data_IF_899658295479
#
_entry.id   IF_899658295479
#
_cell.length_a   1.000
_cell.length_b   1.000
_cell.length_c   1.000
_cell.angle_alpha   90.00
_cell.angle_beta   90.00
_cell.angle_gamma   90.00
#
_symmetry.space_group_name_H-M   'P 1'
#
loop_
_entity.id
_entity.type
_entity.pdbx_description
1 polymer ?
#
# COMPACT_ATOMS: atom_id res chain seq x y z
N UNK A 1 -1.05 -21.78 15.64
CA UNK A 1 -0.94 -21.11 14.11
C UNK A 1 -1.80 -19.95 15.01
N UNK A 2 -3.08 -19.55 15.39
CA UNK A 2 -3.85 -18.43 15.33
C UNK A 2 -3.56 -17.37 16.69
N UNK A 3 -2.72 -18.52 17.98
CA UNK A 3 -2.07 -17.18 18.89
C UNK A 3 -0.96 -17.37 18.30
N UNK A 4 -0.10 -18.12 17.90
CA UNK A 4 1.35 -17.73 17.31
C UNK A 4 1.26 -16.21 16.54
N UNK A 5 0.24 -16.25 15.20
CA UNK A 5 -0.18 -15.04 14.61
C UNK A 5 -0.36 -13.69 15.58
N UNK A 6 -1.12 -13.97 16.23
CA UNK A 6 -1.50 -13.10 17.21
C UNK A 6 -0.26 -12.33 18.26
N UNK A 7 0.65 -13.30 18.85
CA UNK A 7 1.42 -12.77 19.23
C UNK A 7 2.60 -12.15 18.49
N UNK A 8 2.76 -12.76 16.96
CA UNK A 8 3.82 -11.92 16.37
C UNK A 8 3.06 -10.67 15.55
N UNK A 9 2.28 -10.74 15.81
CA UNK A 9 1.24 -9.02 15.05
C UNK A 9 1.11 -7.95 16.31
N UNK A 10 0.90 -8.51 16.95
CA UNK A 10 0.92 -7.74 18.37
C UNK A 10 2.14 -7.22 18.79
N UNK A 11 3.14 -8.22 18.49
CA UNK A 11 4.69 -7.82 19.02
C UNK A 11 5.02 -7.18 18.11
N UNK A 12 4.86 -6.48 16.42
CA UNK A 12 5.30 -5.91 15.47
C UNK A 12 4.29 -4.60 15.53
N UNK A 13 3.31 -4.77 15.81
CA UNK A 13 2.43 -3.23 16.34
C UNK A 13 2.86 -2.54 17.02
N UNK A 14 3.69 -2.67 18.05
CA UNK A 14 3.79 -2.16 19.44
C UNK A 14 5.42 -0.68 18.28
N UNK A 15 5.87 -1.75 17.61
CA UNK A 15 7.15 -0.88 17.10
C UNK A 15 6.69 0.12 15.94
N UNK A 16 7.00 2.17 16.82
CA UNK A 16 7.02 2.84 15.89
C UNK A 16 7.34 3.01 14.57
N UNK A 17 6.89 2.70 13.33
CA UNK A 17 7.83 2.59 12.16
C UNK A 17 7.22 3.66 10.92
N UNK A 18 6.20 4.46 11.38
CA UNK A 18 5.67 4.95 11.13
C UNK A 18 6.87 6.58 9.71
N UNK A 19 6.48 6.29 8.67
CA UNK A 19 7.25 6.92 7.51
C UNK A 19 7.13 8.31 7.67
N UNK A 20 8.21 9.12 6.81
CA UNK A 20 8.80 10.30 6.81
C UNK A 20 8.82 10.71 5.66
N UNK A 21 8.04 11.70 5.25
CA UNK A 21 7.85 11.96 3.42
C UNK A 21 8.88 13.40 3.52
N UNK A 22 9.29 13.91 4.48
CA UNK A 22 10.04 15.49 4.83
C UNK A 22 11.34 14.65 4.74
N UNK A 23 12.04 13.78 4.87
CA UNK A 23 13.37 13.30 4.30
C UNK A 23 13.48 12.23 3.12
N UNK A 24 14.85 12.62 3.08
CA UNK A 24 15.32 12.06 1.50
C UNK A 24 16.25 10.43 2.34
N UNK A 25 15.83 9.84 3.64
CA UNK A 25 16.74 9.09 3.69
C UNK A 25 16.02 7.76 3.85
N UNK A 26 16.84 6.08 3.40
CA UNK A 26 16.27 4.91 3.32
C UNK A 26 16.62 4.41 4.31
N UNK A 27 15.90 3.46 5.05
CA UNK A 27 14.33 4.12 5.03
C UNK A 27 14.06 5.62 6.12
N UNK A 28 13.35 6.13 5.70
CA UNK A 28 13.12 7.10 6.21
C UNK A 28 13.07 7.71 7.53
N UNK A 29 12.79 6.28 8.68
CA UNK A 29 12.94 6.80 10.29
C UNK A 29 13.36 5.12 10.82
N UNK A 30 14.06 5.54 12.06
CA UNK A 30 15.00 4.53 12.30
C UNK A 30 14.28 3.59 13.01
N UNK A 31 12.78 3.44 13.22
CA UNK A 31 12.05 2.62 13.68
C UNK A 31 12.06 1.25 12.59
N UNK A 32 11.67 1.61 11.47
CA UNK A 32 11.68 0.76 10.62
C UNK A 32 13.07 -0.07 10.65
N UNK A 33 14.03 0.37 10.67
CA UNK A 33 15.54 -0.77 11.09
C UNK A 33 15.10 -1.63 12.47
N UNK A 34 14.75 -0.60 12.82
CA UNK A 34 14.29 -1.54 14.43
C UNK A 34 13.54 -3.06 14.65
N UNK A 35 12.61 -2.66 13.73
CA UNK A 35 11.52 -3.32 13.18
C UNK A 35 12.23 -4.45 12.29
N UNK A 36 13.04 -4.04 11.50
CA UNK A 36 14.02 -5.17 10.13
C UNK A 36 14.78 -6.04 10.77
N UNK A 37 15.65 -5.33 12.06
CA UNK A 37 16.74 -6.63 12.59
C UNK A 37 15.55 -7.32 13.59
N UNK A 38 14.59 -7.16 14.22
CA UNK A 38 13.38 -7.79 15.20
C UNK A 38 12.96 -9.03 14.06
N UNK A 39 13.10 -8.62 13.00
CA UNK A 39 12.62 -9.79 11.93
C UNK A 39 13.54 -10.15 11.66
N UNK A 40 15.04 -9.81 10.73
CA UNK A 40 16.34 -10.92 11.07
C UNK A 40 16.42 -12.23 11.88
N UNK A 41 16.21 -11.33 13.33
CA UNK A 41 16.55 -12.31 14.16
C UNK A 41 15.53 -13.39 14.68
N UNK A 42 14.04 -13.22 14.33
CA UNK A 42 13.22 -14.14 13.93
C UNK A 42 13.16 -15.33 12.89
N UNK A 43 13.36 -14.89 11.63
CA UNK A 43 13.94 -15.40 10.40
C UNK A 43 14.87 -16.56 11.06
N UNK A 44 15.94 -15.94 11.60
CA UNK A 44 16.89 -17.07 11.84
C UNK A 44 16.71 -17.80 13.22
N UNK A 45 15.61 -17.73 13.92
CA UNK A 45 15.03 -18.77 15.12
C UNK A 45 14.34 -19.42 14.55
N UNK A 46 13.69 -19.18 12.95
CA UNK A 46 12.70 -20.40 12.93
C UNK A 46 13.33 -21.41 11.34
N UNK A 47 14.75 -20.63 11.33
CA UNK A 47 15.48 -21.65 10.56
C UNK A 47 16.17 -21.16 9.58
N UNK A 48 15.69 -19.69 9.04
CA UNK A 48 16.24 -19.19 7.49
C UNK A 48 17.64 -18.15 7.74
N UNK A 49 18.66 -18.86 8.09
CA UNK A 49 19.93 -18.56 8.29
C UNK A 49 20.69 -17.50 7.72
N UNK A 50 19.98 -17.36 6.12
CA UNK A 50 20.57 -16.37 5.43
C UNK A 50 19.69 -14.89 5.41
N UNK A 51 19.19 -14.67 6.47
CA UNK A 51 18.58 -13.76 7.03
C UNK A 51 19.55 -12.60 6.91
N UNK A 52 19.13 -11.25 6.52
CA UNK A 52 19.87 -10.17 6.67
C UNK A 52 18.63 -8.84 5.99
N UNK A 53 19.78 -8.05 7.20
CA UNK A 53 19.04 -6.64 6.70
C UNK A 53 19.96 -5.77 5.79
N UNK A 54 20.01 -5.15 4.77
CA UNK A 54 20.72 -4.57 4.26
C UNK A 54 20.38 -2.77 4.93
N UNK A 55 21.64 -1.69 4.00
CA UNK A 55 22.02 -0.82 4.38
C UNK A 55 20.94 0.49 4.45
N UNK A 56 20.00 -0.24 3.45
CA UNK A 56 18.31 0.73 3.18
C UNK A 56 17.15 0.03 3.74
N UNK A 57 17.63 -0.72 4.88
CA UNK A 57 16.35 -1.55 5.88
C UNK A 57 15.67 -2.32 5.09
N UNK A 58 16.36 -3.04 3.61
CA UNK A 58 15.64 -4.22 3.44
C UNK A 58 15.80 -5.52 3.86
N UNK A 59 14.78 -6.46 4.44
CA UNK A 59 14.96 -7.23 5.18
C UNK A 59 15.07 -8.58 4.22
N UNK A 60 15.64 -9.36 3.42
CA UNK A 60 15.68 -10.71 2.96
C UNK A 60 16.11 -11.95 3.32
N UNK A 61 15.42 -12.78 3.04
CA UNK A 61 15.38 -14.38 3.58
C UNK A 61 15.11 -15.67 2.52
N UNK A 62 15.80 -16.75 2.87
CA UNK A 62 15.53 -17.91 1.61
C UNK A 62 15.13 -18.88 3.11
N UNK A 63 13.81 -19.63 1.62
CA UNK A 63 13.52 -20.52 2.33
C UNK A 63 13.73 -21.90 1.36
N UNK A 64 14.93 -22.44 1.67
CA UNK A 64 15.13 -23.56 0.46
C UNK A 64 14.46 -24.58 0.15
N UNK A 65 14.29 -25.11 -1.34
CA UNK A 65 13.26 -26.21 -1.67
C UNK A 65 13.56 -27.28 -0.67
N UNK A 66 12.80 -27.95 -0.77
CA UNK A 66 12.37 -29.47 0.13
C UNK A 66 12.06 -30.45 -1.12
N UNK A 67 12.37 -30.08 -2.62
CA UNK A 67 11.55 -31.05 -3.75
C UNK A 67 12.94 -31.35 -4.43
N UNK A 68 12.47 -32.11 -5.40
CA UNK A 68 13.61 -32.34 -6.70
C UNK A 68 13.20 -32.07 -7.75
N UNK A 69 11.90 -31.55 -7.85
CA UNK A 69 11.74 -31.18 -9.12
C UNK A 69 12.13 -29.26 -9.56
N UNK A 70 12.05 -29.12 -10.38
CA UNK A 70 12.66 -28.06 -10.98
C UNK A 70 11.20 -26.40 -11.00
N UNK A 71 10.97 -26.47 -9.66
CA UNK A 71 10.32 -24.93 -9.13
C UNK A 71 10.29 -23.71 -9.70
N UNK A 72 9.97 -23.20 -9.57
CA UNK A 72 10.67 -21.69 -9.97
C UNK A 72 10.48 -20.47 -8.77
N UNK A 73 11.51 -20.48 -8.38
CA UNK A 73 11.75 -19.42 -7.11
C UNK A 73 10.28 -18.54 -6.88
N UNK A 74 9.83 -18.23 -5.66
CA UNK A 74 8.12 -17.01 -5.78
C UNK A 74 9.20 -16.39 -4.48
N UNK A 75 8.63 -15.07 -4.67
CA UNK A 75 8.41 -14.55 -3.61
C UNK A 75 7.72 -14.15 -2.61
N UNK A 76 7.52 -13.54 -1.36
CA UNK A 76 6.80 -12.86 -0.63
C UNK A 76 7.12 -11.52 0.08
N UNK A 77 6.19 -10.41 0.15
CA UNK A 77 6.77 -9.29 0.18
C UNK A 77 5.62 -8.60 1.38
N UNK A 78 5.96 -7.79 2.26
CA UNK A 78 5.46 -6.94 2.83
C UNK A 78 5.94 -5.46 3.32
N UNK A 79 5.36 -4.51 3.86
CA UNK A 79 5.86 -3.02 4.51
C UNK A 79 6.17 -3.53 5.33
N UNK A 80 7.50 -2.23 6.04
CA UNK A 80 7.40 -2.61 7.94
C UNK A 80 6.77 -1.29 8.18
N UNK A 81 6.65 -0.05 7.23
CA UNK A 81 6.24 1.50 7.25
C UNK A 81 4.82 0.84 7.84
N UNK A 82 3.84 2.59 8.40
CA UNK A 82 2.82 2.72 8.64
C UNK A 82 2.48 3.97 8.15
N UNK A 83 1.39 4.41 7.35
CA UNK A 83 0.82 5.42 6.78
C UNK A 83 1.21 6.50 7.83
N UNK A 84 1.39 7.53 6.97
CA UNK A 84 1.24 9.13 7.87
C UNK A 84 0.09 9.68 8.03
N UNK A 85 -1.05 8.93 7.76
CA UNK A 85 -2.50 9.74 7.89
C UNK A 85 -2.94 9.62 9.44
N UNK A 86 -2.30 9.36 10.54
CA UNK A 86 -2.58 8.99 11.60
C UNK A 86 -1.32 8.46 12.30
N UNK A 87 -1.18 8.42 13.47
CA UNK A 87 -0.23 8.22 14.61
C UNK A 87 0.04 6.79 14.82
N UNK A 88 1.09 5.97 14.54
CA UNK A 88 2.06 4.90 14.84
C UNK A 88 2.17 4.56 16.44
N UNK A 89 2.48 5.87 17.04
CA UNK A 89 3.28 6.08 18.05
C UNK A 89 2.18 5.52 19.31
N UNK A 90 2.86 4.31 20.09
CA UNK A 90 2.56 3.44 21.51
C UNK A 90 1.12 2.93 20.63
N UNK A 91 1.40 2.28 19.99
CA UNK A 91 0.03 1.33 19.73
C UNK A 91 -0.26 0.78 20.57
N UNK A 92 -1.48 0.10 21.05
CA UNK A 92 -1.66 -0.84 22.19
C UNK A 92 -3.22 -1.87 21.87
N UNK A 93 -2.67 -2.64 20.84
CA UNK A 93 -3.89 -3.30 20.19
C UNK A 93 -4.73 -4.11 21.29
N UNK A 94 -5.79 -4.23 20.80
CA UNK A 94 -7.14 -4.69 21.94
C UNK A 94 -7.47 -5.81 21.26
N UNK A 95 -7.53 -7.06 21.65
CA UNK A 95 -7.95 -8.12 21.26
C UNK A 95 -9.59 -8.29 21.80
N UNK A 96 -10.60 -8.43 20.79
CA UNK A 96 -11.70 -8.84 20.85
C UNK A 96 -12.07 -10.16 20.60
N UNK A 97 -12.27 -11.06 21.63
CA UNK A 97 -12.85 -12.91 21.63
C UNK A 97 -13.85 -12.96 20.84
N UNK A 98 -14.33 -13.74 19.95
CA UNK A 98 -15.62 -14.13 19.68
C UNK A 98 -16.63 -12.91 19.44
N UNK A 99 -16.35 -11.69 18.55
CA UNK A 99 -16.63 -10.39 18.52
C UNK A 99 -18.28 -10.93 18.54
N UNK A 100 -19.51 -10.50 18.92
CA UNK A 100 -20.93 -10.54 18.75
C UNK A 100 -21.46 -9.74 17.76
N UNK A 101 -21.08 -9.55 17.01
CA UNK A 101 -21.87 -8.13 16.10
C UNK A 101 -22.19 -7.25 16.51
N UNK A 102 -21.59 -6.17 17.42
CA UNK A 102 -22.30 -5.05 18.10
C UNK A 102 -20.91 -4.07 18.04
N UNK A 103 -21.38 -2.75 18.84
CA UNK A 103 -20.32 -1.68 19.14
C UNK A 103 -19.71 -2.59 19.76
N UNK A 104 -17.83 -2.04 19.09
CA UNK A 104 -16.95 -1.86 20.27
C UNK A 104 -16.03 -0.79 20.50
N UNK A 105 -16.70 -0.24 21.73
CA UNK A 105 -15.62 0.62 22.66
C UNK A 105 -14.39 0.39 22.43
N UNK A 106 -13.84 1.58 21.64
CA UNK A 106 -12.01 1.46 21.20
C UNK A 106 -11.67 2.57 23.15
N UNK A 107 -12.37 3.48 23.36
CA UNK A 107 -12.01 4.26 23.73
C UNK A 107 -13.11 5.12 25.14
N UNK A 108 -13.26 4.66 25.99
CA UNK A 108 -14.74 5.10 26.44
C UNK A 108 -14.58 6.80 27.09
N UNK A 109 -13.24 7.01 27.34
CA UNK A 109 -12.64 8.95 27.08
C UNK A 109 -12.94 9.56 25.92
N UNK A 110 -12.49 9.38 25.20
CA UNK A 110 -12.40 9.68 23.79
C UNK A 110 -13.75 10.11 22.94
N UNK A 111 -14.84 8.45 23.63
CA UNK A 111 -15.94 8.23 23.08
C UNK A 111 -16.03 7.98 21.29
N UNK A 112 -15.28 7.20 21.48
CA UNK A 112 -14.74 6.59 20.14
C UNK A 112 -15.17 4.84 20.40
N UNK A 113 -16.07 4.62 18.92
CA UNK A 113 -16.76 3.52 19.32
C UNK A 113 -16.77 2.76 17.52
N UNK A 114 -16.06 1.63 17.19
CA UNK A 114 -15.55 1.33 16.43
C UNK A 114 -17.70 0.60 16.25
N UNK A 115 -18.37 1.44 14.80
CA UNK A 115 -20.00 0.67 15.13
C UNK A 115 -20.37 0.06 14.10
N UNK A 116 -20.87 -0.96 14.11
CA UNK A 116 -21.67 -1.46 12.63
C UNK A 116 -22.50 -0.14 11.95
N UNK A 117 -23.26 1.00 12.42
CA UNK A 117 -23.78 1.89 12.01
C UNK A 117 -23.01 3.00 10.72
N UNK A 118 -21.65 2.87 11.32
CA UNK A 118 -20.63 3.19 10.42
C UNK A 118 -20.06 2.37 9.81
N UNK A 119 -19.66 1.14 10.16
CA UNK A 119 -18.59 0.20 9.36
C UNK A 119 -19.71 -1.16 8.74
N UNK A 120 -20.46 -0.94 8.20
CA UNK A 120 -21.81 -1.86 7.55
C UNK A 120 -21.02 -3.43 7.54
N UNK A 121 -19.72 -3.71 7.01
CA UNK A 121 -18.91 -4.57 6.87
C UNK A 121 -18.22 -5.18 8.15
N UNK A 122 -18.35 -4.71 9.47
CA UNK A 122 -18.07 -5.31 10.53
C UNK A 122 -18.92 -6.38 11.25
N UNK A 123 -20.37 -6.32 11.21
CA UNK A 123 -21.37 -7.63 11.17
C UNK A 123 -20.92 -8.98 10.67
N UNK A 124 -20.25 -8.89 9.68
CA UNK A 124 -19.88 -10.33 8.85
C UNK A 124 -18.35 -10.89 9.81
N UNK A 125 -18.07 -10.54 10.20
CA UNK A 125 -16.91 -10.94 11.42
C UNK A 125 -17.39 -11.43 13.13
N UNK A 126 -18.98 -11.74 12.68
CA UNK A 126 -18.76 -12.49 14.32
C UNK A 126 -18.34 -13.38 14.69
N UNK A 127 -18.06 -13.87 15.73
CA UNK A 127 -17.60 -15.14 16.09
C UNK A 127 -16.49 -14.67 15.69
N UNK A 128 -15.49 -14.16 15.13
CA UNK A 128 -14.31 -13.90 14.73
C UNK A 128 -13.16 -13.53 16.38
N UNK A 129 -12.23 -13.84 16.18
CA UNK A 129 -11.16 -13.00 17.21
C UNK A 129 -10.90 -11.73 16.39
N UNK A 130 -11.32 -10.46 16.64
CA UNK A 130 -10.78 -9.27 16.07
C UNK A 130 -9.73 -8.76 16.97
N UNK A 131 -8.68 -8.00 16.27
CA UNK A 131 -7.05 -7.14 17.12
C UNK A 131 -7.91 -5.35 16.52
N UNK A 132 -7.93 -4.88 17.30
CA UNK A 132 -8.33 -3.59 17.21
C UNK A 132 -7.01 -2.45 18.11
N UNK A 133 -7.53 -1.11 17.18
CA UNK A 133 -6.82 -0.53 18.12
C UNK A 133 -7.50 0.02 19.72
N UNK A 134 -6.63 0.87 20.40
CA UNK A 134 -7.55 1.54 21.51
C UNK A 134 -8.39 3.28 21.30
N UNK A 135 -8.19 3.27 19.93
CA UNK A 135 -8.83 4.26 19.27
C UNK A 135 -7.65 6.05 19.49
N UNK A 136 -6.36 5.45 19.98
CA UNK A 136 -6.08 6.57 19.79
C UNK A 136 -4.78 6.64 18.85
N UNK A 137 -4.65 5.68 18.23
CA UNK A 137 -3.57 5.55 17.30
C UNK A 137 -4.30 4.65 15.66
N UNK A 138 -3.57 4.85 15.23
CA UNK A 138 -3.73 3.41 13.79
C UNK A 138 -3.11 2.01 14.38
N UNK A 139 -3.71 1.06 13.94
CA UNK A 139 -3.53 -0.16 14.56
C UNK A 139 -1.84 -0.76 13.52
N UNK A 140 -1.55 -0.46 12.36
CA UNK A 140 -1.05 -0.97 11.83
C UNK A 140 -0.65 -2.27 11.16
N UNK A 141 -2.11 -2.91 10.75
CA UNK A 141 -2.35 -3.98 9.86
C UNK A 141 -1.66 -3.75 8.91
N UNK A 142 -1.77 -2.70 8.66
CA UNK A 142 -1.37 -2.21 7.43
C UNK A 142 0.22 -1.74 7.12
N UNK A 143 1.14 -2.41 7.37
CA UNK A 143 1.19 -4.05 6.69
C UNK A 143 2.01 -4.88 7.41
N UNK A 144 2.09 -4.65 9.23
CA UNK A 144 2.53 -5.84 9.80
C UNK A 144 1.62 -6.91 9.89
N UNK A 145 0.31 -6.84 9.41
CA UNK A 145 -0.44 -7.89 9.18
C UNK A 145 0.44 -9.38 8.34
N UNK A 146 0.62 -8.53 6.83
CA UNK A 146 1.43 -9.37 5.82
C UNK A 146 2.55 -10.02 6.50
N UNK A 147 3.18 -8.89 6.82
CA UNK A 147 4.72 -9.32 8.04
C UNK A 147 4.43 -10.69 8.70
N UNK A 148 3.37 -10.33 9.68
CA UNK A 148 3.26 -11.47 10.87
C UNK A 148 2.45 -12.93 9.82
N UNK A 149 1.80 -12.48 8.82
CA UNK A 149 1.28 -14.00 8.30
C UNK A 149 2.73 -14.97 6.79
N UNK A 150 3.39 -13.88 6.64
CA UNK A 150 4.22 -14.28 5.75
C UNK A 150 5.37 -15.13 6.48
N UNK A 151 5.85 -14.89 8.28
CA UNK A 151 6.67 -15.81 9.15
C UNK A 151 6.07 -16.02 9.44
N UNK A 152 4.50 -16.60 9.69
CA UNK A 152 3.73 -17.68 10.33
C UNK A 152 3.78 -18.70 8.83
N UNK A 153 3.99 -18.50 7.75
CA UNK A 153 3.68 -19.18 7.03
C UNK A 153 5.00 -19.86 6.72
N UNK A 154 6.18 -19.43 6.92
CA UNK A 154 7.54 -19.74 6.68
C UNK A 154 8.04 -20.65 7.59
N UNK A 155 7.62 -20.51 9.14
CA UNK A 155 7.48 -21.20 10.11
C UNK A 155 6.62 -22.70 10.36
N UNK A 156 5.28 -22.56 9.63
CA UNK A 156 4.53 -23.58 9.65
C UNK A 156 5.09 -24.83 8.60
N UNK A 157 5.94 -24.24 7.39
CA UNK A 157 6.40 -24.97 6.33
C UNK A 157 7.76 -25.80 6.58
N UNK A 158 8.20 -24.59 7.35
CA UNK A 158 9.89 -25.38 8.19
C UNK A 158 9.28 -26.08 9.00
N UNK A 159 8.48 -26.69 10.37
CA UNK A 159 8.17 -27.82 10.62
C UNK A 159 7.31 -28.60 9.77
N UNK A 160 6.69 -28.10 8.95
CA UNK A 160 5.94 -29.51 8.03
C UNK A 160 6.85 -29.93 6.76
N UNK A 161 7.32 -30.32 6.61
CA UNK A 161 8.87 -30.99 5.49
C UNK A 161 7.77 -31.86 4.71
N UNK A 162 7.08 -32.50 5.14
CA UNK A 162 5.65 -33.17 4.30
C UNK A 162 4.90 -32.33 3.16
N UNK A 163 4.76 -31.03 3.00
CA UNK A 163 4.58 -30.03 2.33
C UNK A 163 5.55 -29.44 1.41
N UNK A 164 6.02 -30.49 0.34
CA UNK A 164 6.57 -29.98 -0.74
C UNK A 164 6.22 -28.39 -1.54
N UNK A 165 7.52 -27.71 -1.80
CA UNK A 165 7.11 -26.46 -2.13
C UNK A 165 9.04 -26.05 -3.14
N UNK A 166 9.01 -25.85 -4.06
CA UNK A 166 10.60 -24.55 -4.14
C UNK A 166 11.20 -23.87 -3.42
N UNK A 167 11.86 -23.13 -3.42
CA UNK A 167 12.51 -21.89 -2.76
C UNK A 167 11.88 -20.80 -3.11
N UNK A 168 11.70 -20.58 -2.05
CA UNK A 168 10.65 -19.26 -1.30
C UNK A 168 11.46 -18.16 -0.91
N UNK A 169 11.25 -17.20 -1.58
CA UNK A 169 12.24 -15.67 -1.57
C UNK A 169 11.02 -15.16 -0.28
N UNK A 170 11.50 -14.32 0.76
CA UNK A 170 10.81 -13.23 1.80
C UNK A 170 11.84 -11.71 1.72
N UNK A 171 11.18 -11.31 1.12
CA UNK A 171 11.39 -9.87 2.00
C UNK A 171 10.54 -8.53 2.56
N UNK A 172 11.26 -7.80 3.25
CA UNK A 172 10.29 -6.84 4.35
C UNK A 172 10.52 -5.71 3.21
N UNK A 173 10.15 -4.57 2.81
CA UNK A 173 10.25 -3.28 2.55
C UNK A 173 10.12 -2.11 3.47
N UNK A 174 11.07 -1.07 3.09
CA UNK A 174 10.85 -0.25 4.31
C UNK A 174 10.08 0.90 3.04
N UNK A 175 9.44 2.31 4.11
CA UNK A 175 8.68 3.38 2.93
C UNK A 175 7.89 3.05 1.69
N UNK A 176 7.01 2.01 2.19
CA UNK A 176 6.16 1.92 1.14
C UNK A 176 5.49 3.20 0.82
N UNK A 177 4.24 3.08 2.25
CA UNK A 177 3.01 4.36 2.12
C UNK A 177 3.60 5.42 2.09
N UNK A 178 4.92 5.83 1.80
CA UNK A 178 5.64 7.28 0.76
C UNK A 178 6.06 7.37 -0.51
N UNK A 179 5.92 6.02 -1.03
CA UNK A 179 5.68 5.41 -2.23
C UNK A 179 7.37 5.21 -2.69
N UNK A 180 8.22 4.99 -1.63
CA UNK A 180 9.82 4.87 -1.92
C UNK A 180 10.05 3.25 -2.00
N UNK A 181 9.19 2.11 -1.57
CA UNK A 181 9.14 0.91 -1.16
C UNK A 181 10.47 0.44 -2.06
N UNK A 182 9.96 0.26 -3.57
CA UNK A 182 10.78 -0.40 -4.25
C UNK A 182 12.20 0.18 -4.44
N UNK A 183 12.25 1.66 -3.96
CA UNK A 183 12.94 2.08 -5.02
C UNK A 183 14.63 2.03 -4.74
N UNK A 184 15.24 1.29 -3.56
CA UNK A 184 16.37 0.64 -3.83
C UNK A 184 16.30 -0.58 -3.61
N UNK A 185 15.22 -1.48 -4.07
CA UNK A 185 14.95 -2.80 -4.01
C UNK A 185 16.05 -3.59 -4.70
N UNK A 186 16.70 -4.64 -4.43
CA UNK A 186 17.59 -5.42 -5.44
C UNK A 186 16.69 -6.46 -5.49
N UNK A 187 16.26 -6.12 -6.83
CA UNK A 187 15.58 -8.02 -7.43
C UNK A 187 16.52 -8.64 -7.96
N UNK A 188 17.91 -8.25 -8.55
CA UNK A 188 18.93 -9.85 -8.59
C UNK A 188 18.99 -9.79 -7.19
N UNK A 189 18.97 -9.30 -6.50
CA UNK A 189 19.42 -10.29 -4.75
C UNK A 189 18.69 -10.85 -4.84
N UNK A 190 17.13 -10.41 -4.71
CA UNK A 190 15.88 -10.87 -4.29
C UNK A 190 15.93 -12.35 -4.85
N UNK A 191 15.96 -12.49 -5.74
CA UNK A 191 16.24 -13.36 -7.39
C UNK A 191 15.50 -14.65 -7.28
N UNK A 192 13.79 -14.17 -7.45
CA UNK A 192 12.55 -14.64 -7.41
C UNK A 192 11.66 -14.61 -8.78
N UNK A 193 11.33 -15.69 -9.70
CA UNK A 193 10.81 -15.52 -10.91
C UNK A 193 9.24 -14.47 -10.73
N UNK A 194 8.81 -14.61 -9.64
CA UNK A 194 7.47 -13.75 -9.36
C UNK A 194 7.25 -13.70 -7.86
N UNK A 195 6.65 -12.88 -7.48
CA UNK A 195 6.68 -12.83 -6.16
C UNK A 195 4.74 -12.30 -5.86
N UNK A 196 4.48 -12.22 -4.77
CA UNK A 196 3.23 -11.53 -4.16
C UNK A 196 3.30 -10.76 -3.20
N UNK A 197 2.85 -9.39 -3.13
CA UNK A 197 3.16 -8.93 -1.84
C UNK A 197 1.60 -9.30 -1.45
N UNK A 198 1.60 -9.23 -0.11
CA UNK A 198 0.50 -9.46 1.12
C UNK A 198 -0.04 -8.41 1.87
N UNK A 199 -0.56 -7.64 0.98
CA UNK A 199 -1.04 -6.22 1.57
C UNK A 199 -2.08 -5.60 0.94
N UNK A 200 -3.13 -6.34 1.04
CA UNK A 200 -4.26 -6.47 0.47
C UNK A 200 -5.15 -6.53 1.59
N UNK A 201 -6.16 -5.78 1.58
CA UNK A 201 -7.80 -5.67 2.62
C UNK A 201 -7.96 -6.85 2.82
N UNK A 202 -9.75 -6.70 2.80
CA UNK A 202 -10.48 -7.89 3.33
C UNK A 202 -10.35 -9.38 2.91
N UNK A 203 -10.84 -10.02 3.12
CA UNK A 203 -10.52 -11.73 2.94
C UNK A 203 -11.35 -12.16 1.27
N UNK A 204 -9.91 -12.56 0.59
CA UNK A 204 -10.05 -12.29 -0.38
C UNK A 204 -10.02 -11.98 -1.76
N UNK A 205 -9.66 -11.32 -1.17
CA UNK A 205 -8.87 -9.71 -2.49
C UNK A 205 -7.50 -10.49 -3.12
N UNK A 206 -7.49 -10.11 -3.85
CA UNK A 206 -6.79 -10.49 -5.58
C UNK A 206 -6.52 -9.69 -6.18
N UNK A 207 -4.99 -8.74 -6.19
CA UNK A 207 -5.17 -7.84 -6.98
C UNK A 207 -3.94 -7.67 -7.78
N UNK A 208 -4.02 -7.34 -9.27
CA UNK A 208 -3.40 -7.72 -10.23
C UNK A 208 -3.25 -6.08 -11.37
N UNK A 209 -3.80 -5.39 -10.66
CA UNK A 209 -4.34 -3.96 -11.70
C UNK A 209 -4.19 -3.02 -10.83
N UNK A 210 -3.30 -2.04 -10.89
CA UNK A 210 -2.98 -0.57 -10.14
C UNK A 210 -3.72 0.52 -11.14
N UNK A 211 -3.72 1.53 -10.21
CA UNK A 211 -3.78 2.74 -11.37
C UNK A 211 -2.13 3.23 -11.85
N UNK A 212 -2.37 3.56 -12.89
CA UNK A 212 -1.03 4.81 -13.85
C UNK A 212 -1.24 6.20 -12.69
N UNK A 213 -0.19 6.53 -12.72
CA UNK A 213 0.02 7.49 -11.62
C UNK A 213 0.92 8.81 -11.96
N UNK A 214 0.48 10.03 -11.82
CA UNK A 214 1.49 11.41 -12.08
C UNK A 214 1.30 12.05 -11.11
N UNK A 215 2.22 12.72 -10.62
CA UNK A 215 2.01 14.32 -9.27
C UNK A 215 2.17 15.63 -10.78
N UNK A 216 1.37 16.31 -10.32
CA UNK A 216 1.57 17.17 -11.24
C UNK A 216 1.51 18.91 -10.22
N UNK A 217 3.01 19.37 -9.84
CA UNK A 217 3.12 20.49 -8.75
C UNK A 217 2.79 21.96 -9.67
N UNK A 218 1.97 23.04 -9.40
CA UNK A 218 2.13 23.77 -9.92
C UNK A 218 2.49 25.39 -9.28
N UNK A 219 3.41 25.84 -9.67
CA UNK A 219 3.68 27.13 -9.37
C UNK A 219 2.95 28.53 -10.03
N UNK A 220 2.35 29.59 -9.46
CA UNK A 220 1.70 30.65 -9.78
C UNK A 220 2.05 31.76 -9.14
N UNK A 221 2.48 32.83 -9.99
CA UNK A 221 3.43 33.67 -9.80
C UNK A 221 2.57 35.37 -9.94
N UNK A 222 2.20 35.81 -8.54
CA UNK A 222 1.38 36.87 -9.10
C UNK A 222 2.06 38.55 -9.42
N UNK A 223 1.64 39.27 -8.96
CA UNK A 223 1.60 40.85 -9.02
C UNK A 223 0.90 41.44 -7.78
N UNK A 224 2.21 41.58 -6.72
CA UNK A 224 1.22 42.24 -5.07
C UNK A 224 0.90 43.84 -5.78
N UNK A 225 0.07 44.59 -5.25
CA UNK A 225 0.22 45.91 -5.54
C UNK A 225 -0.75 46.14 -4.46
N UNK A 226 -1.00 47.75 -3.73
CA UNK A 226 -1.90 48.21 -3.04
C UNK A 226 -2.90 48.37 -3.65
N UNK A 227 -4.55 47.49 -2.74
CA UNK A 227 -5.40 47.38 -3.66
C UNK A 227 -6.10 48.41 -3.76
N UNK A 228 -6.01 49.52 -3.10
CA UNK A 228 -6.33 50.99 -3.80
C UNK A 228 -5.66 51.79 -5.05
N UNK A 229 -4.66 50.81 -5.55
CA UNK A 229 -4.00 51.50 -6.90
C UNK A 229 -4.09 50.26 -8.21
N UNK A 230 -4.24 49.22 -7.76
CA UNK A 230 -4.30 47.86 -8.29
C UNK A 230 -4.79 47.68 -9.55
N UNK A 231 -5.38 48.60 -10.13
CA UNK A 231 -6.10 48.54 -11.34
C UNK A 231 -5.39 48.58 -12.67
N UNK A 232 -5.09 47.57 -13.13
CA UNK A 232 -4.11 47.06 -14.44
C UNK A 232 -2.57 47.33 -14.08
N UNK A 233 -2.65 46.71 -12.96
CA UNK A 233 -1.39 46.24 -12.01
C UNK A 233 -0.87 44.79 -11.41
N UNK A 234 -2.17 44.88 -10.68
CA UNK A 234 -1.99 43.69 -9.94
C UNK A 234 -2.68 42.75 -10.56
N UNK A 235 -1.85 41.44 -10.31
CA UNK A 235 -2.12 39.86 -10.58
C UNK A 235 -2.46 38.93 -9.77
N UNK A 236 -3.17 38.64 -9.66
CA UNK A 236 -3.75 37.64 -8.04
C UNK A 236 -2.86 36.47 -8.58
N UNK A 237 -1.86 35.58 -7.89
CA UNK A 237 -2.29 34.41 -8.07
C UNK A 237 -3.46 33.32 -7.66
N UNK A 238 -3.44 33.32 -6.53
CA UNK A 238 -4.97 32.67 -6.01
C UNK A 238 -6.25 32.30 -7.21
N UNK A 239 -6.63 33.82 -7.40
CA UNK A 239 -7.64 33.94 -8.84
C UNK A 239 -7.38 33.12 -9.73
N UNK A 240 -5.57 32.87 -10.42
CA UNK A 240 -5.27 32.12 -11.67
C UNK A 240 -5.46 30.89 -10.99
N UNK A 241 -5.06 30.22 -9.63
CA UNK A 241 -5.17 28.88 -9.28
C UNK A 241 -6.62 28.89 -9.02
N UNK A 242 -7.94 29.14 -8.45
CA UNK A 242 -9.29 29.21 -8.86
C UNK A 242 -9.66 28.76 -10.01
N UNK A 243 -9.25 29.69 -11.02
CA UNK A 243 -9.24 29.78 -12.68
C UNK A 243 -8.81 27.96 -13.14
N UNK A 244 -7.54 27.70 -12.55
CA UNK A 244 -7.03 26.56 -13.56
C UNK A 244 -7.89 25.40 -12.60
N UNK A 245 -7.79 25.19 -11.72
CA UNK A 245 -9.25 24.45 -10.88
C UNK A 245 -10.37 24.52 -11.88
N UNK A 246 -10.93 25.11 -12.20
CA UNK A 246 -12.24 25.19 -12.80
C UNK A 246 -12.08 25.11 -14.42
N UNK A 247 -10.98 24.94 -14.80
CA UNK A 247 -10.73 24.30 -16.08
C UNK A 247 -11.29 22.75 -16.15
N UNK A 248 -10.57 22.45 -15.59
CA UNK A 248 -10.66 20.80 -14.93
C UNK A 248 -11.54 20.21 -14.89
N UNK A 249 -11.96 19.01 -15.30
CA UNK A 249 -13.40 18.52 -15.36
C UNK A 249 -13.44 18.17 -14.12
N UNK A 250 -14.96 19.03 -13.87
CA UNK A 250 -15.63 19.13 -12.42
C UNK A 250 -16.02 17.28 -12.00
N UNK A 251 -16.31 16.51 -12.52
CA UNK A 251 -16.68 15.01 -12.58
C UNK A 251 -15.46 14.51 -12.26
N UNK A 252 -14.42 14.50 -12.78
CA UNK A 252 -13.51 13.73 -12.73
C UNK A 252 -12.69 13.68 -11.56
N UNK A 253 -13.42 14.10 -10.38
CA UNK A 253 -12.67 14.15 -8.91
C UNK A 253 -13.01 12.48 -7.90
N UNK A 254 -11.95 12.71 -6.55
CA UNK A 254 -12.19 11.39 -6.51
C UNK A 254 -13.40 11.13 -5.81
N UNK A 255 -13.80 12.52 -5.45
CA UNK A 255 -15.33 12.12 -4.86
C UNK A 255 -16.82 11.45 -5.56
N UNK A 256 -16.22 11.73 -6.98
CA UNK A 256 -17.30 11.31 -8.10
C UNK A 256 -16.81 10.33 -9.01
N UNK A 257 -16.11 9.34 -8.61
CA UNK A 257 -15.15 8.38 -9.49
C UNK A 257 -15.26 7.16 -8.66
N UNK A 258 -15.36 6.10 -9.42
CA UNK A 258 -15.65 4.84 -9.11
C UNK A 258 -15.41 3.71 -9.55
N UNK A 259 -14.81 2.12 -9.26
CA UNK A 259 -14.38 1.50 -10.15
C UNK A 259 -13.03 1.85 -10.82
N UNK A 260 -13.18 1.62 -12.43
CA UNK A 260 -12.09 1.95 -13.38
C UNK A 260 -12.20 3.49 -14.02
N UNK A 261 -12.79 4.40 -12.93
CA UNK A 261 -12.50 5.93 -13.45
C UNK A 261 -11.33 6.72 -13.47
N UNK A 262 -10.86 7.44 -13.81
CA UNK A 262 -10.06 7.71 -13.34
C UNK A 262 -10.03 9.81 -12.67
N UNK A 263 -9.10 10.10 -12.40
CA UNK A 263 -9.47 11.67 -11.94
C UNK A 263 -7.96 12.12 -11.61
N UNK A 264 -8.30 13.51 -11.41
CA UNK A 264 -7.54 14.75 -10.90
C UNK A 264 -7.76 15.32 -9.47
N UNK A 265 -6.57 15.06 -8.63
CA UNK A 265 -7.33 14.86 -7.27
C UNK A 265 -5.98 16.66 -6.82
N UNK A 266 -6.88 17.24 -6.18
CA UNK A 266 -6.22 18.72 -5.67
C UNK A 266 -6.07 18.10 -4.23
N UNK A 267 -4.62 17.99 -3.90
CA UNK A 267 -3.92 17.29 -2.56
C UNK A 267 -4.17 18.83 -1.64
N UNK A 268 -3.58 19.85 -2.35
CA UNK A 268 -3.02 21.45 -1.73
C UNK A 268 -3.19 22.11 -3.02
N UNK A 269 -3.77 23.31 -1.78
CA UNK A 269 -3.35 24.66 -2.49
C UNK A 269 -3.44 25.44 -1.22
N UNK A 270 -1.90 26.12 -1.77
CA UNK A 270 -1.17 27.46 -0.32
C UNK A 270 -0.71 28.78 -1.50
N UNK A 271 -1.03 29.93 -0.32
CA UNK A 271 -0.62 30.43 -1.30
C UNK A 271 -1.19 31.92 -1.13
N UNK A 272 -0.81 33.06 -1.83
CA UNK A 272 -1.74 34.77 -1.36
C UNK A 272 -1.98 34.88 -2.71
N UNK A 273 -1.83 36.59 -3.01
CA UNK A 273 -1.42 37.52 -4.04
C UNK A 273 -0.22 37.23 -5.21
N UNK A 274 0.36 37.16 -4.52
CA UNK A 274 1.94 37.09 -5.12
C UNK A 274 2.18 35.98 -5.51
N UNK A 275 2.45 34.75 -4.86
CA UNK A 275 2.70 33.43 -4.95
C UNK A 275 1.31 32.55 -4.78
N UNK A 276 1.16 31.13 -5.97
CA UNK A 276 0.42 30.13 -4.98
C UNK A 276 0.98 29.29 -5.65
N UNK A 277 1.00 27.97 -5.03
CA UNK A 277 1.41 26.83 -5.75
C UNK A 277 -0.20 25.33 -5.05
N UNK A 278 -0.05 24.78 -6.29
CA UNK A 278 -1.06 23.16 -6.17
C UNK A 278 -0.13 22.19 -6.31
N UNK A 279 -0.92 21.17 -5.57
CA UNK A 279 -0.68 19.88 -5.98
C UNK A 279 -1.65 19.31 -6.20
N UNK A 280 -1.44 17.99 -7.33
CA UNK A 280 -2.40 17.62 -7.98
C UNK A 280 -1.60 16.03 -8.02
N UNK A 281 -2.55 15.03 -7.77
CA UNK A 281 -2.42 13.86 -8.49
C UNK A 281 -3.07 13.57 -9.46
N UNK A 282 -3.13 12.44 -10.54
CA UNK A 282 -3.78 12.02 -11.53
C UNK A 282 -3.47 10.58 -11.41
N UNK A 283 -4.51 10.21 -11.88
CA UNK A 283 -4.94 8.84 -12.19
C UNK A 283 -5.50 8.20 -12.95
N UNK A 284 -5.57 7.53 -13.65
CA UNK A 284 -5.90 6.46 -14.69
C UNK A 284 -5.96 5.15 -14.74
N UNK A 285 -6.21 4.10 -15.02
CA UNK A 285 -5.79 2.58 -15.31
C UNK A 285 -5.88 2.39 -16.62
N UNK A 286 -6.83 2.99 -17.66
CA UNK A 286 -6.26 2.70 -18.94
C UNK A 286 -4.94 4.05 -19.38
N UNK A 287 -3.96 3.26 -19.96
CA UNK A 287 -3.16 4.42 -20.61
C UNK A 287 -2.94 5.63 -21.27
N UNK A 288 -3.85 5.05 -22.39
CA UNK A 288 -4.54 6.26 -23.48
C UNK A 288 -5.12 7.01 -22.23
N UNK A 289 -6.11 7.22 -21.54
CA UNK A 289 -6.78 8.05 -20.86
C UNK A 289 -5.56 8.84 -19.81
N UNK A 290 -4.63 7.82 -19.49
CA UNK A 290 -3.56 8.22 -18.32
C UNK A 290 -3.28 9.54 -19.17
N UNK A 291 -2.45 9.47 -20.30
CA UNK A 291 -1.63 10.06 -20.92
C UNK A 291 -2.67 11.27 -21.68
N UNK A 292 -3.88 11.30 -21.52
CA UNK A 292 -4.75 12.28 -22.57
C UNK A 292 -5.56 13.32 -21.12
N UNK A 293 -5.06 12.67 -19.97
CA UNK A 293 -5.88 13.36 -18.38
C UNK A 293 -4.34 14.41 -18.38
N UNK A 294 -2.65 13.79 -18.62
CA UNK A 294 -1.32 15.14 -18.83
C UNK A 294 -1.51 16.07 -19.67
N UNK A 295 -2.62 15.51 -20.92
CA UNK A 295 -2.46 16.46 -21.53
C UNK A 295 -3.12 17.75 -21.29
N UNK A 296 -4.72 17.21 -20.82
CA UNK A 296 -5.31 18.25 -20.63
C UNK A 296 -4.60 19.23 -19.52
N UNK A 297 -4.01 18.56 -18.71
CA UNK A 297 -3.25 19.75 -17.48
C UNK A 297 -2.21 20.51 -18.53
N UNK A 298 -1.47 20.16 -18.95
CA UNK A 298 -0.50 20.76 -20.06
C UNK A 298 -1.24 21.78 -20.65
N UNK A 299 -2.01 21.69 -21.44
CA UNK A 299 -3.13 22.40 -22.67
C UNK A 299 -3.79 23.14 -21.08
N UNK A 300 -4.87 23.05 -20.00
CA UNK A 300 -4.94 24.08 -19.06
C UNK A 300 -3.46 25.08 -18.74
N UNK A 301 -2.38 24.63 -18.44
CA UNK A 301 -1.36 25.34 -18.25
C UNK A 301 -1.19 26.36 -19.07
N UNK A 302 -0.83 25.73 -20.31
CA UNK A 302 -0.76 26.29 -21.65
C UNK A 302 -1.85 27.89 -21.75
N UNK A 303 -2.79 27.23 -21.83
CA UNK A 303 -3.97 28.30 -21.19
C UNK A 303 -3.42 30.07 -21.07
N UNK A 304 -3.53 29.06 -19.60
CA UNK A 304 -3.29 30.43 -18.57
C UNK A 304 -1.86 31.15 -18.77
N UNK A 305 -1.53 30.39 -19.11
CA UNK A 305 0.14 31.13 -19.65
C UNK A 305 -0.12 31.96 -20.41
N UNK A 306 -0.74 31.80 -21.73
CA UNK A 306 -0.69 32.88 -22.92
C UNK A 306 -2.03 33.96 -22.37
N UNK A 307 -2.83 33.80 -21.03
CA UNK A 307 -3.19 34.76 -20.94
C UNK A 307 -2.67 35.73 -20.30
N UNK A 308 -1.62 34.66 -18.97
CA UNK A 308 -1.35 35.72 -17.77
C UNK A 308 0.37 36.09 -18.40
N UNK A 309 1.06 35.24 -18.74
CA UNK A 309 2.06 35.04 -18.96
C UNK A 309 2.93 34.02 -19.04
N UNK A 310 4.02 33.76 -19.71
CA UNK A 310 4.44 32.39 -19.84
C UNK A 310 5.26 32.17 -18.60
N UNK A 311 6.23 32.60 -17.66
CA UNK A 311 7.49 33.17 -16.98
C UNK A 311 6.09 32.97 -15.61
N UNK A 312 5.01 32.91 -15.39
CA UNK A 312 4.11 33.38 -14.05
C UNK A 312 3.33 31.89 -13.71
N UNK A 313 3.71 30.97 -15.14
CA UNK A 313 2.64 29.30 -14.66
C UNK A 313 4.03 28.67 -14.80
N UNK A 314 4.60 28.05 -13.89
CA UNK A 314 5.28 26.79 -13.70
C UNK A 314 4.50 25.15 -14.20
N UNK A 315 4.63 24.41 -14.22
CA UNK A 315 4.20 22.76 -14.22
C UNK A 315 5.54 21.98 -14.26
N UNK A 316 5.21 21.77 -12.84
CA UNK A 316 6.47 20.33 -13.09
C UNK A 316 5.23 18.95 -12.47
N UNK A 317 5.24 18.17 -13.42
CA UNK A 317 4.33 16.69 -13.40
C UNK A 317 5.39 15.36 -14.09
N UNK A 318 5.03 15.05 -13.36
CA UNK A 318 6.32 13.74 -13.14
C UNK A 318 5.37 12.29 -13.19
N UNK A 319 5.28 10.87 -13.76
CA UNK A 319 4.86 9.67 -13.75
C UNK A 319 5.71 9.10 -12.28
N UNK A 320 4.87 8.67 -11.73
CA UNK A 320 4.85 7.76 -10.32
C UNK A 320 4.84 6.31 -10.50
N UNK A 321 4.18 5.75 -10.84
CA UNK A 321 3.90 4.36 -11.64
C UNK A 321 3.12 3.82 -12.37
N UNK A 322 3.10 3.09 -13.26
CA UNK A 322 2.24 2.32 -14.11
C UNK A 322 1.66 1.17 -13.37
N UNK A 323 0.18 0.69 -14.18
CA UNK A 323 -0.30 -0.09 -14.21
C UNK A 323 0.21 -1.20 -14.25
N UNK A 324 0.29 -2.14 -13.25
CA UNK A 324 1.09 -3.66 -12.72
C UNK A 324 0.79 -4.68 -13.72
N UNK A 325 -0.97 -4.69 -14.15
CA UNK A 325 -1.48 -4.99 -15.51
C UNK A 325 -0.70 -5.88 -16.31
N UNK A 326 0.24 -4.55 -17.77
CA UNK A 326 0.90 -5.32 -18.43
C UNK A 326 1.95 -5.72 -18.03
N UNK A 327 2.53 -5.82 -16.95
CA UNK A 327 3.58 -6.55 -16.57
C UNK A 327 3.06 -8.64 -15.89
N UNK A 328 2.19 -8.21 -15.75
CA UNK A 328 1.61 -9.61 -14.63
C UNK A 328 0.69 -10.03 -15.63
N UNK A 329 0.39 -9.40 -16.84
CA UNK A 329 -0.95 -10.17 -17.71
C UNK A 329 0.02 -11.36 -18.00
N UNK A 330 1.07 -11.15 -19.29
CA UNK A 330 2.16 -12.14 -19.85
C UNK A 330 2.21 -13.40 -18.51
N UNK A 331 2.24 -13.55 -17.66
CA UNK A 331 2.43 -14.82 -16.67
C UNK A 331 1.48 -14.86 -15.95
N UNK A 332 0.54 -14.39 -16.14
CA UNK A 332 -1.12 -14.65 -15.88
C UNK A 332 -1.24 -15.85 -14.86
N UNK A 333 -0.70 -16.51 -15.39
CA UNK A 333 -0.63 -17.98 -14.22
C UNK A 333 -0.37 -18.00 -12.78
N UNK A 334 0.23 -16.78 -12.38
CA UNK A 334 0.78 -16.72 -11.02
C UNK A 334 -0.74 -16.31 -10.38
N UNK A 335 -1.41 -15.25 -10.90
CA UNK A 335 -2.93 -14.96 -10.40
C UNK A 335 -3.55 -16.02 -10.16
N UNK A 336 -3.62 -16.97 -11.53
CA UNK A 336 -4.11 -18.17 -11.48
C UNK A 336 -4.17 -19.25 -10.33
N UNK A 337 -3.03 -18.97 -9.86
CA UNK A 337 -2.45 -19.72 -8.90
C UNK A 337 -2.86 -19.65 -7.63
N UNK A 338 -3.11 -17.89 -7.51
CA UNK A 338 -3.57 -17.30 -6.20
C UNK A 338 -5.23 -17.52 -5.90
N UNK A 339 -5.57 -17.35 -7.08
CA UNK A 339 -7.27 -17.62 -7.15
C UNK A 339 -7.41 -19.72 -6.63
N UNK A 340 -6.76 -20.58 -7.47
CA UNK A 340 -7.01 -21.58 -7.06
C UNK A 340 -6.40 -21.76 -5.79
N UNK A 341 -5.22 -21.27 -5.36
CA UNK A 341 -4.95 -21.98 -3.67
C UNK A 341 -6.46 -21.14 -2.84
N UNK A 342 -6.94 -19.78 -2.68
CA UNK A 342 -8.11 -19.05 -2.23
C UNK A 342 -9.48 -20.36 -2.50
N UNK A 343 -9.62 -20.56 -3.62
CA UNK A 343 -10.94 -21.84 -3.77
C UNK A 343 -10.55 -22.85 -3.03
N UNK A 344 -8.89 -23.44 -3.47
CA UNK A 344 -9.12 -24.67 -2.65
C UNK A 344 -9.35 -24.65 -0.86
N UNK A 345 -9.28 -23.78 -0.34
CA UNK A 345 -9.25 -23.24 0.95
C UNK A 345 -10.72 -22.93 1.17
N UNK A 346 -11.62 -22.72 0.40
CA UNK A 346 -12.91 -22.58 0.30
C UNK A 346 -13.00 -20.61 0.66
N UNK A 347 -12.34 -20.21 -0.16
CA UNK A 347 -12.20 -18.71 0.26
C UNK A 347 -12.24 -18.14 -1.44
N UNK A 348 -13.68 -17.52 -1.63
CA UNK A 348 -13.92 -16.92 -2.74
C UNK A 348 -13.15 -15.66 -3.06
N UNK A 349 -12.16 -16.31 -4.43
CA UNK A 349 -11.29 -14.42 -5.16
C UNK A 349 -12.12 -13.40 -5.31
N UNK A 350 -11.46 -12.09 -4.48
CA UNK A 350 -12.46 -11.17 -5.40
C UNK A 350 -11.15 -10.73 -6.14
N UNK A 351 -11.18 -10.75 -7.98
CA UNK A 351 -10.40 -9.80 -8.31
C UNK A 351 -11.03 -8.13 -8.59
N UNK A 352 -9.87 -7.70 -7.94
CA UNK A 352 -10.67 -6.15 -8.39
C UNK A 352 -9.16 -5.04 -8.68
N UNK A 353 -9.30 -3.72 -8.97
CA UNK A 353 -8.20 -3.42 -9.31
C UNK A 353 -7.84 -2.01 -8.24
N UNK A 354 -6.48 -2.08 -7.48
CA UNK A 354 -6.07 -1.07 -6.57
C UNK A 354 -6.40 -0.42 -7.06
N UNK A 355 -7.02 1.00 -6.62
CA UNK A 355 -7.33 2.60 -7.00
C UNK A 355 -6.20 3.52 -5.91
N UNK A 356 -4.66 2.98 -6.10
CA UNK A 356 -3.37 3.64 -5.85
C UNK A 356 -2.59 2.72 -6.30
N UNK A 357 -1.41 2.79 -6.27
CA UNK A 357 -0.51 1.99 -6.02
C UNK A 357 -0.12 1.30 -4.48
N UNK A 358 0.86 0.23 -5.06
CA UNK A 358 1.84 -0.69 -4.06
C UNK A 358 2.89 -0.75 -4.75
N UNK A 359 3.89 -1.49 -3.53
CA UNK A 359 4.97 -2.37 -3.82
C UNK A 359 5.21 -3.01 -5.27
N UNK A 360 4.17 -3.80 -5.44
CA UNK A 360 3.93 -4.69 -6.65
C UNK A 360 3.73 -3.96 -7.63
N UNK A 361 3.52 -2.65 -7.75
CA UNK A 361 3.55 -1.97 -8.88
C UNK A 361 4.46 -1.29 -9.32
N UNK A 362 5.59 -1.19 -9.01
CA UNK A 362 6.83 -0.92 -9.10
C UNK A 362 7.67 -1.92 -9.71
N UNK A 363 7.79 -2.78 -8.68
CA UNK A 363 8.48 -3.94 -8.79
C UNK A 363 8.40 -4.77 -10.02
N UNK A 364 6.72 -5.02 -10.53
CA UNK A 364 6.66 -5.16 -11.79
C UNK A 364 7.32 -4.74 -12.90
N UNK A 365 7.32 -3.52 -12.78
CA UNK A 365 7.83 -2.69 -13.90
C UNK A 365 9.58 -3.29 -13.67
N UNK A 366 10.04 -3.57 -12.61
CA UNK A 366 11.39 -3.90 -12.12
C UNK A 366 12.12 -4.89 -12.56
N UNK A 367 11.23 -5.87 -13.38
CA UNK A 367 11.18 -7.26 -13.76
C UNK A 367 10.78 -8.36 -12.77
N UNK A 368 10.20 -7.83 -12.04
CA UNK A 368 10.03 -8.88 -10.52
C UNK A 368 7.73 -8.68 -10.62
N UNK A 369 7.11 -9.26 -11.28
CA UNK A 369 5.51 -9.19 -11.96
C UNK A 369 5.11 -9.99 -10.15
N UNK A 370 4.64 -9.18 -9.87
CA UNK A 370 4.19 -9.37 -8.35
C UNK A 370 2.47 -8.88 -8.05
N UNK A 371 1.52 -9.44 -8.00
CA UNK A 371 -0.10 -9.33 -7.78
C UNK A 371 0.38 -8.97 -6.37
N UNK A 372 -0.83 -8.56 -5.87
CA UNK A 372 -1.00 -8.42 -4.48
C UNK A 372 -2.04 -9.49 -3.86
N UNK A 373 -2.20 -9.63 -2.74
CA UNK A 373 -2.93 -10.70 -2.21
C UNK A 373 -3.57 -10.24 -0.68
N UNK A 374 -4.85 -10.33 -0.21
CA UNK A 374 -5.14 -9.89 1.32
C UNK A 374 -4.13 -10.29 2.70
N UNK A 375 -4.64 -9.65 3.58
CA UNK A 375 -4.28 -9.67 4.87
C UNK A 375 -5.72 -9.97 5.91
N UNK A 376 -6.58 -9.48 5.33
CA UNK A 376 -7.85 -9.42 6.03
C UNK A 376 -8.11 -8.61 7.36
N UNK A 377 -7.35 -7.28 6.72
CA UNK A 377 -7.74 -6.20 7.32
C UNK A 377 -8.78 -5.27 6.92
N UNK A 378 -9.29 -4.26 7.61
CA UNK A 378 -10.01 -3.33 7.38
C UNK A 378 -9.72 -2.06 8.23
N UNK A 379 -10.44 -0.95 7.17
CA UNK A 379 -10.40 0.31 8.02
C UNK A 379 -8.58 0.95 7.85
N UNK A 380 -7.88 0.66 7.45
CA UNK A 380 -6.68 1.11 7.42
C UNK A 380 -6.23 2.73 7.37
N UNK A 381 -5.15 3.30 8.18
CA UNK A 381 -4.97 4.51 7.97
C UNK A 381 -5.26 5.10 8.84
N UNK A 382 -6.32 4.58 9.75
CA UNK A 382 -6.71 5.43 10.97
C UNK A 382 -7.52 4.66 12.07
N UNK A 383 -8.05 5.35 13.29
CA UNK A 383 -8.27 4.84 14.42
C UNK A 383 -9.34 3.72 14.75
N UNK A 384 -10.09 3.52 13.47
CA UNK A 384 -10.96 2.44 13.31
C UNK A 384 -10.26 1.28 12.80
N UNK A 385 -9.04 1.14 12.51
CA UNK A 385 -8.33 0.25 11.97
C UNK A 385 -8.45 -0.71 12.62
N UNK A 386 -9.18 -2.74 12.06
CA UNK A 386 -9.48 -3.33 12.68
C UNK A 386 -8.35 -5.20 11.74
N UNK A 387 -7.90 -6.29 12.28
CA UNK A 387 -7.85 -7.17 11.60
C UNK A 387 -8.52 -8.31 12.64
N UNK A 388 -9.10 -9.13 11.58
CA UNK A 388 -9.17 -10.28 11.92
C UNK A 388 -8.65 -11.75 12.06
N UNK A 389 -8.33 -12.23 13.16
CA UNK A 389 -6.68 -12.79 13.30
C UNK A 389 -7.55 -14.30 12.37
N UNK A 390 -8.82 -14.65 12.37
CA UNK A 390 -9.04 -15.72 12.08
C UNK A 390 -8.94 -15.51 10.38
N UNK A 391 -8.95 -14.48 9.42
CA UNK A 391 -8.50 -14.24 8.32
C UNK A 391 -7.20 -14.38 8.48
N UNK A 392 -5.99 -13.65 8.93
CA UNK A 392 -5.24 -14.09 8.98
C UNK A 392 -4.36 -15.26 9.07
N UNK A 393 -5.15 -16.22 9.97
CA UNK A 393 -4.86 -17.89 9.90
C UNK A 393 -5.16 -18.42 8.03
N UNK A 394 -5.92 -17.99 7.62
CA UNK A 394 -6.52 -17.70 6.36
C UNK A 394 -5.83 -17.65 5.31
N UNK A 395 -4.88 -16.58 4.95
CA UNK A 395 -3.75 -15.48 4.56
C UNK A 395 -2.83 -16.17 4.31
N UNK A 396 -1.99 -16.97 5.75
CA UNK A 396 -1.06 -17.78 6.40
C UNK A 396 -1.46 -19.14 5.40
N UNK A 397 -2.65 -19.98 5.57
CA UNK A 397 -2.84 -21.12 4.85
C UNK A 397 -3.19 -20.94 3.13
N UNK A 398 -3.02 -19.45 2.44
CA UNK A 398 -3.32 -19.23 1.62
C UNK A 398 -1.83 -19.20 1.09
N UNK A 399 -0.76 -18.12 1.41
CA UNK A 399 0.42 -18.36 0.96
C UNK A 399 1.32 -20.02 1.41
N UNK A 400 0.87 -20.49 2.14
CA UNK A 400 1.52 -22.49 1.71
C UNK A 400 0.90 -22.89 0.77
N UNK A 401 -0.75 -22.69 0.30
CA UNK A 401 -0.89 -23.49 -0.77
C UNK A 401 -0.70 -22.83 -2.11
N UNK A 402 -0.34 -21.61 -1.94
CA UNK A 402 0.33 -20.71 -3.28
C UNK A 402 1.92 -22.02 -3.78
N UNK A 403 2.64 -21.66 -2.48
CA UNK A 403 3.78 -21.94 -2.27
C UNK A 403 3.81 -24.53 -2.69
N UNK A 404 2.29 -24.76 -2.17
CA UNK A 404 2.32 -26.27 -2.97
C UNK A 404 2.05 -26.14 -4.14
N UNK A 405 1.10 -25.32 -4.36
CA UNK A 405 0.71 -25.40 -6.11
C UNK A 405 1.79 -25.17 -7.18
N UNK A 406 2.54 -24.25 -7.12
CA UNK A 406 4.03 -24.24 -7.78
C UNK A 406 4.33 -25.64 -7.87
N UNK A 407 4.68 -26.20 -6.49
CA UNK A 407 5.46 -27.64 -6.60
C UNK A 407 4.60 -28.28 -7.41
N UNK A 408 3.15 -28.79 -7.37
CA UNK A 408 2.32 -29.69 -8.01
C UNK A 408 2.90 -29.44 -9.67
N UNK A 409 2.49 -28.29 -10.09
CA UNK A 409 2.36 -27.73 -11.68
C UNK A 409 3.71 -28.15 -12.31
N UNK A 410 4.86 -27.95 -11.45
CA UNK A 410 6.25 -28.17 -12.19
C UNK A 410 6.61 -28.92 -12.61
#
# INVERSE_FOLDING_TARGET
>A
MKEEIIERFTTYVKVDTQSDESVDTCPSTPGQLTLGNMLVDELKSIGMQDAAIDENGYVMATLPSNTEKDVPTIGFLAHVDTATDFTGKNVNPQIVESYDGKDIVLNEQLQVILSPDQFPELPGYKGHTLITTDGTTLLGADNKAGIAEIMTAMDYLIKHPEIKHGAIRVAFTPDEEIGRGPHKFDVKRFNASFAYTVDGGPLGELEYESFNAAAAKITIKGNNVHPGTAKGKMINSAKIAMKLNSLLPADEAPEYTEGYEGFYHLLSIQGDVEETKLHYIIRDFDKDHFQSRKETMKRVVEELQNEYGQDRIQLDMNDQYYNMREKIEPVIEIVNIAKQAMENLGIEAKISPIRGGTDGSQLSYMGLPTPNIFTGGENFHGKFEYISADNMVKAVNVIVEIAKLFEEQA
#
